data_IF_062185210446
#
_entry.id   IF_062185210446
#
_cell.length_a   1.000
_cell.length_b   1.000
_cell.length_c   1.000
_cell.angle_alpha   90.00
_cell.angle_beta   90.00
_cell.angle_gamma   90.00
#
_symmetry.space_group_name_H-M   'P 1'
#
loop_
_entity.id
_entity.type
_entity.pdbx_description
1 polymer ?
#
# COMPACT_ATOMS: atom_id res chain seq x y z
N UNK A 1 -22.83 10.98 0.79
CA UNK A 1 -21.76 11.55 2.33
C UNK A 1 -21.47 10.21 3.02
N UNK A 2 -20.14 10.09 3.52
CA UNK A 2 -20.02 8.80 4.06
C UNK A 2 -20.31 9.27 5.36
N UNK A 3 -20.70 8.36 6.17
CA UNK A 3 -21.18 8.87 7.84
C UNK A 3 -19.55 8.53 8.58
N UNK A 4 -19.49 9.44 9.45
CA UNK A 4 -18.60 9.32 10.38
C UNK A 4 -18.01 8.54 10.95
N UNK A 5 -19.40 7.39 11.45
CA UNK A 5 -18.63 6.58 11.98
C UNK A 5 -18.03 5.90 10.72
N UNK A 6 -17.75 5.27 9.64
CA UNK A 6 -17.37 4.75 8.33
C UNK A 6 -15.71 5.05 8.59
N UNK A 7 -15.26 6.13 9.02
CA UNK A 7 -14.07 6.92 8.95
C UNK A 7 -13.34 6.25 10.45
N UNK A 8 -14.33 5.89 11.26
CA UNK A 8 -13.58 5.85 12.70
C UNK A 8 -13.26 4.39 12.55
N UNK A 9 -14.41 3.24 11.73
CA UNK A 9 -13.77 1.98 11.68
C UNK A 9 -12.98 1.84 10.81
N UNK A 10 -12.50 2.50 9.93
CA UNK A 10 -11.39 2.43 9.00
C UNK A 10 -10.58 2.64 9.61
N UNK A 11 -10.56 3.30 10.48
CA UNK A 11 -9.23 4.44 11.15
C UNK A 11 -8.80 3.33 12.37
N UNK A 12 -9.61 2.31 13.20
CA UNK A 12 -9.39 1.08 14.13
C UNK A 12 -8.94 0.07 13.15
N UNK A 13 -9.69 -0.21 11.71
CA UNK A 13 -8.57 -1.22 10.87
C UNK A 13 -7.09 -0.92 10.44
N UNK A 14 -6.93 0.64 10.10
CA UNK A 14 -5.75 0.87 10.30
C UNK A 14 -4.64 0.45 11.18
N UNK A 15 -5.32 1.39 11.78
CA UNK A 15 -4.16 0.98 13.39
C UNK A 15 -4.67 -0.73 13.67
N UNK A 16 -5.36 -1.74 13.62
CA UNK A 16 -5.08 -2.66 13.75
C UNK A 16 -4.22 -3.65 13.01
N UNK A 17 -4.46 -2.98 11.71
CA UNK A 17 -2.88 -3.63 10.73
C UNK A 17 -1.97 -2.99 10.94
N UNK A 18 -2.09 -1.42 11.65
CA UNK A 18 -0.20 -1.11 12.26
C UNK A 18 0.34 -2.31 13.34
N UNK A 19 -0.65 -2.74 14.46
CA UNK A 19 -0.12 -3.23 15.61
C UNK A 19 0.34 -4.62 14.92
N UNK A 20 -0.70 -4.89 13.96
CA UNK A 20 -0.31 -6.36 13.19
C UNK A 20 0.88 -6.55 12.33
N UNK A 21 1.54 -5.32 11.63
CA UNK A 21 2.86 -5.04 11.12
C UNK A 21 4.26 -4.99 12.05
N UNK A 22 3.86 -4.43 13.24
CA UNK A 22 5.07 -4.24 14.46
C UNK A 22 5.29 -5.63 15.00
N UNK A 23 3.95 -6.16 15.21
CA UNK A 23 4.26 -8.13 16.04
C UNK A 23 4.46 -8.54 14.80
N UNK A 24 4.77 -8.45 13.84
CA UNK A 24 5.39 -9.28 12.51
C UNK A 24 6.91 -9.18 12.61
N UNK A 25 7.20 -7.51 12.89
CA UNK A 25 8.78 -7.47 13.25
C UNK A 25 9.57 -8.46 14.31
N UNK A 26 8.57 -8.49 15.06
CA UNK A 26 8.86 -9.86 16.31
C UNK A 26 8.97 -11.34 15.94
N UNK A 27 8.05 -11.36 15.46
CA UNK A 27 8.13 -13.24 14.29
C UNK A 27 9.04 -13.46 13.50
N UNK A 28 10.14 -15.01 14.25
CA UNK A 28 10.78 -15.22 12.67
C UNK A 28 10.17 -15.83 11.41
N UNK A 29 9.45 -15.27 11.05
CA UNK A 29 9.44 -16.18 9.65
C UNK A 29 10.26 -16.37 8.32
N UNK A 30 11.42 -15.99 8.72
CA UNK A 30 12.79 -16.27 7.50
C UNK A 30 12.08 -14.88 6.83
N UNK A 31 13.69 -14.36 6.31
CA UNK A 31 13.25 -12.97 6.06
C UNK A 31 12.82 -12.87 4.57
N UNK A 32 12.51 -14.06 3.61
CA UNK A 32 11.77 -13.78 2.79
C UNK A 32 10.50 -13.60 2.82
N UNK A 33 9.79 -14.47 3.58
CA UNK A 33 8.42 -14.48 4.40
C UNK A 33 7.82 -13.36 5.02
N UNK A 34 9.13 -12.72 5.83
CA UNK A 34 8.42 -11.48 6.62
C UNK A 34 8.47 -10.47 5.59
N UNK A 35 9.53 -9.92 4.58
CA UNK A 35 9.42 -9.30 3.63
C UNK A 35 7.77 -9.37 2.54
N UNK A 36 7.36 -10.77 2.76
CA UNK A 36 6.45 -10.57 1.56
C UNK A 36 5.19 -10.24 2.53
N UNK A 37 5.24 -10.90 3.46
CA UNK A 37 3.93 -10.38 4.55
C UNK A 37 3.79 -9.01 4.95
N UNK A 38 4.97 -8.15 4.92
CA UNK A 38 4.82 -6.53 5.23
C UNK A 38 4.54 -5.97 4.26
N UNK A 39 5.02 -5.94 2.74
CA UNK A 39 4.38 -5.74 1.74
C UNK A 39 3.10 -5.85 1.57
N UNK A 40 2.59 -6.95 1.72
CA UNK A 40 1.08 -7.56 1.46
C UNK A 40 0.08 -6.48 2.59
N UNK A 41 0.15 -6.34 4.07
CA UNK A 41 -0.12 -5.60 5.11
C UNK A 41 0.20 -4.26 4.07
N UNK A 42 1.20 -3.91 3.83
CA UNK A 42 1.17 -2.46 3.29
C UNK A 42 0.57 -2.05 2.21
N UNK A 43 0.02 -2.73 1.17
CA UNK A 43 -0.79 -2.84 0.25
C UNK A 43 -2.32 -2.93 0.86
N UNK A 44 -2.76 -3.42 1.31
CA UNK A 44 -3.93 -3.66 1.84
C UNK A 44 -4.40 -2.24 2.80
N UNK A 45 -3.28 -1.75 3.58
CA UNK A 45 -3.10 -0.27 4.16
C UNK A 45 -3.57 0.91 3.18
N UNK A 46 -2.55 0.90 2.12
CA UNK A 46 -2.64 1.66 1.32
C UNK A 46 -3.72 1.87 0.24
N UNK A 47 -4.58 0.64 0.13
CA UNK A 47 -5.90 0.28 -0.42
C UNK A 47 -6.87 1.40 0.38
N UNK A 48 -7.36 1.01 1.50
CA UNK A 48 -7.72 1.27 2.44
C UNK A 48 -7.68 2.88 2.61
N UNK A 49 -6.62 3.51 2.52
CA UNK A 49 -6.23 4.93 2.74
C UNK A 49 -6.96 5.12 1.64
N UNK A 50 -6.70 4.98 0.27
CA UNK A 50 -6.68 5.70 -0.90
C UNK A 50 -8.67 5.21 -1.21
N UNK A 51 -9.24 4.19 -1.04
CA UNK A 51 -10.59 4.25 -1.01
C UNK A 51 -11.16 5.27 -0.55
N UNK A 52 -11.40 5.19 1.21
CA UNK A 52 -11.50 5.78 2.27
C UNK A 52 -11.52 7.29 2.69
N UNK A 53 -10.24 7.42 3.08
CA UNK A 53 -9.60 9.05 3.44
C UNK A 53 -9.15 9.89 2.40
N UNK A 54 -8.37 9.22 1.27
CA UNK A 54 -8.80 10.04 -0.33
C UNK A 54 -10.13 10.24 -1.11
N UNK A 55 -11.27 9.67 -0.25
CA UNK A 55 -12.55 9.47 -1.02
C UNK A 55 -12.13 8.90 -2.50
N UNK A 56 -11.24 8.25 -3.24
CA UNK A 56 -11.26 8.14 -4.59
C UNK A 56 -12.47 7.31 -5.10
N UNK A 57 -12.74 6.17 -4.70
CA UNK A 57 -14.16 5.69 -4.77
C UNK A 57 -15.30 7.01 -4.84
N UNK A 58 -15.43 7.76 -4.77
CA UNK A 58 -16.67 8.80 -4.88
C UNK A 58 -16.03 9.71 -5.77
N UNK A 59 -14.25 9.46 -6.50
CA UNK A 59 -14.05 10.91 -6.88
C UNK A 59 -14.33 10.72 -8.14
N UNK A 60 -14.59 11.90 -9.63
CA UNK A 60 -14.34 11.58 -11.11
C UNK A 60 -13.78 10.36 -11.84
N UNK A 61 -13.77 10.13 -12.44
CA UNK A 61 -13.08 8.99 -13.58
C UNK A 61 -12.04 9.45 -13.69
N UNK A 62 -11.48 10.87 -13.98
CA UNK A 62 -10.15 11.57 -14.32
C UNK A 62 -9.35 11.30 -13.09
N UNK A 63 -9.82 11.45 -12.10
CA UNK A 63 -9.01 11.17 -10.83
C UNK A 63 -9.06 10.50 -10.64
N UNK A 64 -9.67 8.95 -10.79
CA UNK A 64 -8.80 7.41 -10.63
C UNK A 64 -8.01 7.24 -12.17
N UNK A 65 -8.02 7.76 -13.32
CA UNK A 65 -6.82 7.55 -13.93
C UNK A 65 -5.74 8.52 -13.60
N UNK A 66 -5.51 9.21 -13.30
CA UNK A 66 -4.01 10.45 -12.64
C UNK A 66 -3.47 9.14 -11.55
N UNK A 67 -4.78 8.50 -10.36
CA UNK A 67 -4.04 7.64 -9.43
C UNK A 67 -3.42 6.70 -10.26
N UNK A 68 -4.35 5.50 -10.61
CA UNK A 68 -3.76 4.63 -11.57
C UNK A 68 -2.71 4.87 -12.42
N UNK A 69 -2.35 6.21 -13.17
CA UNK A 69 -0.93 6.56 -13.85
C UNK A 69 0.07 6.93 -13.19
N UNK A 70 0.15 7.27 -12.09
CA UNK A 70 1.20 7.75 -10.74
C UNK A 70 1.64 6.55 -10.18
N UNK A 71 0.53 5.42 -10.23
CA UNK A 71 1.04 3.58 -9.80
C UNK A 71 1.62 3.23 -10.76
N UNK A 72 1.28 3.45 -12.05
CA UNK A 72 2.30 2.42 -13.35
C UNK A 72 3.38 3.38 -13.45
N UNK A 73 3.73 4.73 -12.89
CA UNK A 73 4.71 5.59 -13.35
C UNK A 73 5.36 4.77 -12.10
N UNK A 74 4.98 5.16 -10.77
CA UNK A 74 5.82 4.74 -9.91
C UNK A 74 6.75 3.19 -10.30
N UNK A 75 5.82 2.00 -10.85
CA UNK A 75 6.03 0.60 -10.55
C UNK A 75 7.11 0.86 -12.10
N UNK A 76 6.99 1.54 -13.36
CA UNK A 76 8.47 1.59 -14.15
C UNK A 76 9.26 2.28 -13.24
N UNK A 77 9.72 3.34 -12.33
CA UNK A 77 10.58 3.68 -12.12
C UNK A 77 11.30 2.87 -11.22
N UNK A 78 10.46 1.95 -10.73
CA UNK A 78 10.86 0.74 -9.70
C UNK A 78 11.52 -0.38 -10.55
N UNK A 79 10.73 -1.02 -11.52
CA UNK A 79 11.21 -1.93 -12.43
C UNK A 79 12.73 -1.75 -13.37
N UNK A 80 12.10 -0.89 -13.51
CA UNK A 80 13.76 -0.46 -14.57
C UNK A 80 14.98 0.08 -13.59
N UNK A 81 14.81 0.81 -12.47
CA UNK A 81 16.20 1.04 -11.49
C UNK A 81 16.71 -0.17 -11.12
N UNK A 82 15.42 -1.30 -10.64
CA UNK A 82 16.26 -2.87 -10.26
C UNK A 82 16.53 -3.53 -11.65
N UNK A 83 16.21 -3.37 -12.87
CA UNK A 83 16.59 -3.65 -13.76
C UNK A 83 18.00 -3.18 -14.11
N UNK A 84 18.36 -1.76 -13.91
CA UNK A 84 19.51 -1.69 -13.88
C UNK A 84 20.43 -2.47 -13.12
N UNK A 85 20.00 -2.22 -11.89
CA UNK A 85 21.08 -2.76 -10.45
C UNK A 85 21.39 -4.58 -10.31
N UNK A 86 20.51 -4.64 -11.34
CA UNK A 86 21.03 -6.56 -11.19
C UNK A 86 21.39 -6.69 -12.57
N UNK A 87 21.68 -5.98 -13.65
CA UNK A 87 22.07 -5.98 -15.26
C UNK A 87 23.51 -5.48 -15.37
N UNK A 88 23.96 -4.37 -13.90
CA UNK A 88 25.22 -3.76 -13.84
C UNK A 88 26.08 -4.73 -13.09
N UNK A 89 27.22 -5.04 -14.01
CA UNK A 89 28.20 -5.89 -14.10
C UNK A 89 29.05 -4.91 -14.33
N UNK A 90 29.41 -5.16 -12.32
CA UNK A 90 30.94 -4.66 -11.79
C UNK A 90 31.05 -5.35 -10.81
#
# INVERSE_FOLDING_TARGET
MITVKTYYLVFAALLALTLVTAGAAFVDLGAQWNNLAALAIATIKAILVATYFMHLRHSPRLTLLFAGAGLIWLAHLLVFSFADYLTRSW
#
